data_IF_322015308153
#
_entry.id   IF_322015308153
#
_cell.length_a   1.000
_cell.length_b   1.000
_cell.length_c   1.000
_cell.angle_alpha   90.00
_cell.angle_beta   90.00
_cell.angle_gamma   90.00
#
_symmetry.space_group_name_H-M   'P 1'
#
loop_
_entity.id
_entity.type
_entity.pdbx_description
1 polymer ?
#
# COMPACT_ATOMS: atom_id res chain seq x y z
N UNK A 1 2.32 -12.15 -4.85
CA UNK A 1 1.96 -11.38 -4.61
C UNK A 1 2.18 -11.87 -3.18
N UNK A 2 2.81 -11.07 -2.15
CA UNK A 2 3.58 -11.41 -0.84
C UNK A 2 1.48 -11.14 -0.45
N UNK A 3 0.87 -11.92 -0.28
CA UNK A 3 -0.59 -11.81 0.49
C UNK A 3 -0.77 -11.39 1.83
N UNK A 4 0.13 -10.22 2.47
CA UNK A 4 -0.17 -9.96 3.69
C UNK A 4 -0.93 -9.55 4.16
N UNK A 5 -1.67 -10.02 4.94
CA UNK A 5 -2.54 -10.13 5.90
C UNK A 5 -2.49 -8.54 7.24
N UNK A 6 -2.67 -7.47 6.80
CA UNK A 6 -2.08 -6.18 7.06
C UNK A 6 -3.11 -6.13 8.38
N UNK A 7 -3.34 -6.37 9.11
CA UNK A 7 -4.29 -6.12 11.00
C UNK A 7 -3.94 -5.02 11.28
N UNK A 8 -2.33 -4.00 11.21
CA UNK A 8 -2.32 -3.08 11.73
C UNK A 8 -1.66 -2.34 10.79
N UNK A 9 -1.68 -0.68 10.82
CA UNK A 9 -1.07 0.52 10.21
C UNK A 9 0.49 -0.09 10.10
N UNK A 10 1.34 -0.69 8.94
CA UNK A 10 2.64 -1.30 8.81
C UNK A 10 3.08 -0.11 7.70
N UNK A 11 4.35 -0.15 8.84
CA UNK A 11 5.08 0.89 7.25
C UNK A 11 6.52 0.22 6.71
N UNK A 12 6.34 0.80 6.01
CA UNK A 12 7.52 -0.60 4.42
C UNK A 12 8.09 0.73 3.51
N UNK A 13 9.61 0.10 3.40
CA UNK A 13 9.94 0.22 2.01
C UNK A 13 10.29 -0.06 1.27
N UNK A 14 9.48 0.45 -0.29
CA UNK A 14 9.28 -0.40 -1.27
C UNK A 14 10.70 0.55 -2.42
N UNK A 15 11.04 -0.75 -3.22
CA UNK A 15 12.00 -0.36 -4.09
C UNK A 15 11.87 -0.14 -5.14
N UNK A 16 11.76 1.15 -5.95
CA UNK A 16 11.28 1.41 -7.37
C UNK A 16 12.13 1.63 -8.22
N UNK A 17 12.92 0.31 -8.39
CA UNK A 17 13.77 -0.04 -9.89
C UNK A 17 13.48 0.85 -11.21
N UNK A 18 12.08 1.43 -11.19
CA UNK A 18 11.41 1.67 -12.77
C UNK A 18 10.93 2.62 -12.66
N UNK A 19 11.18 3.98 -12.29
CA UNK A 19 10.32 4.76 -12.13
C UNK A 19 8.90 5.07 -12.95
N UNK A 20 9.31 4.36 -14.42
CA UNK A 20 8.31 4.70 -14.44
C UNK A 20 7.12 3.56 -14.97
N UNK A 21 7.24 2.73 -14.03
CA UNK A 21 6.20 1.68 -13.73
C UNK A 21 5.54 1.75 -12.58
N UNK A 22 4.28 2.11 -12.46
CA UNK A 22 3.69 2.28 -11.60
C UNK A 22 3.60 0.89 -10.31
N UNK A 23 3.74 1.28 -9.41
CA UNK A 23 3.49 0.21 -8.24
C UNK A 23 2.45 0.14 -7.80
N UNK A 24 1.36 -0.69 -7.41
CA UNK A 24 0.29 -1.33 -6.92
C UNK A 24 0.15 -0.78 -5.46
N UNK A 25 -0.24 0.02 -5.02
CA UNK A 25 -0.86 0.30 -3.37
C UNK A 25 -1.87 0.24 -2.94
N UNK A 26 -2.38 -0.25 -1.95
CA UNK A 26 -4.29 -0.50 -1.46
C UNK A 26 -4.62 0.81 -1.32
N UNK A 27 -5.77 1.23 -1.32
CA UNK A 27 -6.63 2.21 -1.68
C UNK A 27 -6.34 3.33 -0.66
N UNK A 28 -6.19 2.94 0.62
CA UNK A 28 -6.33 3.42 1.90
C UNK A 28 -4.43 3.76 2.11
N UNK A 29 -3.83 3.20 1.71
CA UNK A 29 -2.21 3.28 1.51
C UNK A 29 -1.80 4.61 1.57
N UNK A 30 -0.48 5.38 2.36
CA UNK A 30 -0.45 6.70 1.79
C UNK A 30 1.11 6.43 1.76
N UNK A 31 1.52 7.38 1.02
CA UNK A 31 3.07 7.59 0.36
C UNK A 31 3.78 8.51 1.38
N UNK A 32 4.63 8.38 2.72
CA UNK A 32 5.59 9.26 3.65
C UNK A 32 6.41 9.66 2.92
N UNK A 33 7.35 9.44 2.38
CA UNK A 33 8.44 9.68 2.01
C UNK A 33 9.25 8.84 0.90
N UNK A 34 10.30 9.44 0.21
CA UNK A 34 11.08 9.01 -1.33
C UNK A 34 12.33 9.66 -1.53
N UNK A 35 12.92 8.68 -1.51
CA UNK A 35 14.50 9.11 -1.88
C UNK A 35 15.03 8.65 -2.95
N UNK A 36 15.85 8.92 -3.76
CA UNK A 36 16.41 8.03 -4.32
C UNK A 36 17.95 7.72 -3.77
N UNK A 37 18.25 6.46 -4.30
CA UNK A 37 19.07 5.92 -3.86
C UNK A 37 20.24 5.61 -5.05
N UNK A 38 21.17 6.34 -4.74
CA UNK A 38 22.35 6.17 -5.58
C UNK A 38 23.55 5.05 -6.01
N UNK A 39 23.27 4.21 -4.91
CA UNK A 39 24.11 2.93 -4.64
C UNK A 39 23.54 1.69 -5.57
N UNK A 40 21.97 2.18 -5.78
CA UNK A 40 21.60 0.56 -6.21
C UNK A 40 20.69 1.45 -7.72
N UNK A 41 21.27 2.69 -7.77
CA UNK A 41 20.17 3.42 -8.87
C UNK A 41 18.32 3.24 -8.87
N UNK A 42 18.14 3.21 -7.77
CA UNK A 42 16.55 3.44 -7.60
C UNK A 42 15.92 4.06 -6.55
N UNK A 43 14.65 4.31 -6.65
CA UNK A 43 13.70 5.11 -5.74
C UNK A 43 13.51 4.29 -4.85
N UNK A 44 13.65 4.84 -3.23
CA UNK A 44 13.11 4.08 -2.35
C UNK A 44 11.66 4.83 -1.55
N UNK A 45 10.98 4.00 -1.38
CA UNK A 45 9.20 4.63 -1.06
C UNK A 45 8.96 3.95 0.37
N UNK A 46 8.52 5.08 1.33
CA UNK A 46 8.30 5.15 2.45
C UNK A 46 6.54 4.81 1.95
N UNK A 47 6.01 3.85 2.78
CA UNK A 47 4.60 3.75 2.04
C UNK A 47 4.25 3.14 3.60
N UNK A 48 2.73 3.82 4.60
CA UNK A 48 2.08 3.54 5.25
C UNK A 48 1.19 2.81 4.69
N UNK A 49 1.18 1.40 4.72
CA UNK A 49 0.04 0.44 4.12
C UNK A 49 -0.95 0.05 5.61
N UNK A 50 -2.40 0.18 5.03
CA UNK A 50 -3.05 0.48 6.14
C UNK A 50 -3.58 -1.11 5.85
N UNK A 51 -4.67 -1.66 7.31
CA UNK A 51 -5.34 -2.64 7.20
C UNK A 51 -6.70 -2.47 6.38
N UNK A 52 -6.97 -3.02 5.20
CA UNK A 52 -7.70 -3.02 4.53
C UNK A 52 -9.46 -3.28 5.24
N UNK A 53 -9.78 -2.18 5.28
CA UNK A 53 -10.84 -1.96 5.81
C UNK A 53 -12.11 -2.20 5.37
N UNK A 54 -12.80 -3.04 5.73
CA UNK A 54 -13.65 -4.72 5.39
C UNK A 54 -14.61 -3.19 4.88
N UNK A 55 -14.51 -2.73 3.97
CA UNK A 55 -16.10 -1.99 3.56
C UNK A 55 -17.15 -2.59 2.87
N UNK A 56 -17.45 -3.85 2.58
CA UNK A 56 -18.26 -4.45 1.86
C UNK A 56 -19.31 -5.11 3.03
N UNK A 57 -19.84 -4.31 4.47
CA UNK A 57 -20.79 -4.53 4.48
C UNK A 57 -22.16 -3.64 4.03
N UNK A 58 -22.70 -4.10 3.28
CA UNK A 58 -23.79 -3.39 2.66
C UNK A 58 -25.07 -4.40 3.64
N UNK A 59 -25.18 -3.34 4.31
CA UNK A 59 -26.62 -4.15 5.00
C UNK A 59 -27.95 -4.56 4.30
N UNK A 60 -28.14 -5.92 4.36
CA UNK A 60 -29.13 -6.47 3.93
C UNK A 60 -30.14 -6.14 4.96
N UNK A 61 -30.81 -4.93 3.56
CA UNK A 61 -32.22 -4.69 4.65
C UNK A 61 -33.26 -5.86 4.17
N UNK A 62 -33.58 -6.40 5.47
CA UNK A 62 -34.24 -7.74 5.12
C UNK A 62 -35.87 -6.96 4.54
N UNK A 63 -36.12 -7.93 3.32
CA UNK A 63 -37.76 -7.32 3.34
C UNK A 63 -38.77 -8.13 3.94
N UNK A 64 -39.59 -7.49 4.56
CA UNK A 64 -40.61 -7.68 5.82
C UNK A 64 -41.79 -9.06 4.52
#
# INVERSE_FOLDING_TARGET
MTDIDITEPTLTWLQLVQPHQPIPIGDEDRVLDSRFNTQWDCWEVLVVAMPESDTSEEPEVGEE
#
